data_IF_422583451530
#
_entry.id   IF_422583451530
#
_cell.length_a   1.000
_cell.length_b   1.000
_cell.length_c   1.000
_cell.angle_alpha   90.00
_cell.angle_beta   90.00
_cell.angle_gamma   90.00
#
_symmetry.space_group_name_H-M   'P 1'
#
loop_
_entity.id
_entity.type
_entity.pdbx_description
1 polymer ?
#
# COMPACT_ATOMS: atom_id res chain seq x y z
N UNK A 1 -65.81 18.21 -31.12
CA UNK A 1 -64.40 17.43 -30.88
C UNK A 1 -64.22 17.31 -29.15
N UNK A 2 -64.28 15.93 -29.05
CA UNK A 2 -63.98 15.48 -27.90
C UNK A 2 -63.51 14.33 -28.12
N UNK A 3 -62.41 13.30 -27.96
CA UNK A 3 -61.96 11.98 -28.43
C UNK A 3 -61.54 11.25 -26.84
N UNK A 4 -62.11 10.55 -26.37
CA UNK A 4 -61.56 9.95 -25.09
C UNK A 4 -61.30 8.09 -25.57
N UNK A 5 -59.68 7.94 -25.66
CA UNK A 5 -59.49 6.71 -25.80
C UNK A 5 -59.03 6.13 -24.71
N UNK A 6 -59.62 5.24 -24.07
CA UNK A 6 -58.92 4.45 -22.88
C UNK A 6 -59.21 3.40 -23.13
N UNK A 7 -58.13 2.84 -23.10
CA UNK A 7 -57.53 1.38 -23.49
C UNK A 7 -56.91 0.86 -21.76
N UNK A 8 -57.23 -0.27 -21.12
CA UNK A 8 -56.66 -1.13 -20.05
C UNK A 8 -55.76 -1.90 -20.09
N UNK A 9 -54.25 -1.60 -19.51
CA UNK A 9 -53.05 -2.49 -19.72
C UNK A 9 -52.96 -3.34 -18.62
N UNK A 10 -53.51 -4.28 -18.09
CA UNK A 10 -53.59 -4.74 -16.60
C UNK A 10 -53.80 -6.00 -17.01
N UNK A 11 -52.44 -7.15 -16.64
CA UNK A 11 -52.25 -8.58 -17.22
C UNK A 11 -51.01 -9.27 -16.94
N UNK A 12 -49.66 -8.26 -16.55
CA UNK A 12 -48.38 -8.68 -16.64
C UNK A 12 -47.79 -8.93 -15.07
N UNK A 13 -47.89 -8.55 -14.01
CA UNK A 13 -47.95 -8.14 -12.80
C UNK A 13 -48.11 -9.98 -12.33
N UNK A 14 -49.27 -10.53 -12.09
CA UNK A 14 -49.68 -11.27 -11.37
C UNK A 14 -49.05 -13.02 -11.72
N UNK A 15 -48.36 -13.14 -13.32
CA UNK A 15 -47.66 -13.97 -13.37
C UNK A 15 -46.42 -13.77 -12.45
N UNK A 16 -45.49 -12.67 -12.72
CA UNK A 16 -44.11 -12.45 -12.36
C UNK A 16 -44.24 -12.64 -11.01
N UNK A 17 -45.13 -12.44 -10.38
CA UNK A 17 -45.09 -12.73 -8.76
C UNK A 17 -45.30 -14.14 -8.33
N UNK A 18 -46.09 -14.85 -9.46
CA UNK A 18 -46.11 -16.27 -9.04
C UNK A 18 -44.96 -16.81 -9.48
N UNK A 19 -43.91 -16.21 -10.64
CA UNK A 19 -42.99 -17.07 -10.75
C UNK A 19 -41.86 -16.83 -9.23
N UNK A 20 -41.77 -15.44 -9.29
CA UNK A 20 -40.83 -15.14 -8.20
C UNK A 20 -41.12 -15.97 -6.51
N UNK A 21 -42.65 -16.20 -6.72
CA UNK A 21 -43.00 -17.05 -5.57
C UNK A 21 -42.69 -18.50 -5.32
N UNK A 22 -42.43 -18.74 -6.91
CA UNK A 22 -42.01 -20.61 -7.33
C UNK A 22 -40.35 -20.61 -6.98
N UNK A 23 -39.45 -19.48 -7.16
CA UNK A 23 -38.05 -19.44 -7.21
C UNK A 23 -37.92 -18.93 -6.05
N UNK A 24 -38.72 -18.42 -5.05
CA UNK A 24 -38.12 -17.78 -3.73
C UNK A 24 -37.55 -18.42 -2.56
N UNK A 25 -37.58 -17.37 -1.36
CA UNK A 25 -36.92 -18.42 -0.43
C UNK A 25 -37.53 -19.02 0.05
N UNK A 26 -39.09 -19.08 -0.44
CA UNK A 26 -39.88 -20.64 0.65
C UNK A 26 -39.73 -21.83 0.00
N UNK A 27 -39.21 -21.87 -1.69
CA UNK A 27 -38.61 -22.67 -1.88
C UNK A 27 -37.70 -23.76 -1.54
N UNK A 28 -37.34 -25.06 -1.21
CA UNK A 28 -35.84 -25.60 -0.68
C UNK A 28 -34.80 -25.24 -1.97
N UNK A 29 -34.73 -25.18 -3.05
CA UNK A 29 -34.27 -24.85 -4.35
C UNK A 29 -33.24 -22.83 -3.90
N UNK A 30 -35.05 -21.91 -3.97
CA UNK A 30 -34.21 -20.65 -3.48
C UNK A 30 -33.53 -20.49 -2.15
N UNK A 31 -34.33 -21.46 -1.07
CA UNK A 31 -33.41 -21.57 0.32
C UNK A 31 -32.07 -22.16 0.27
N UNK A 32 -31.57 -22.77 -1.25
CA UNK A 32 -30.16 -23.34 -1.04
C UNK A 32 -29.38 -22.49 -1.63
N UNK A 33 -29.78 -21.34 -2.97
CA UNK A 33 -29.64 -20.43 -3.68
C UNK A 33 -28.94 -19.65 -2.57
N UNK A 34 -29.75 -19.17 -1.79
CA UNK A 34 -29.87 -18.09 -0.72
C UNK A 34 -28.50 -18.35 0.16
N UNK A 35 -28.69 -19.67 0.59
CA UNK A 35 -27.53 -20.21 1.38
C UNK A 35 -26.29 -20.29 0.39
N UNK A 36 -26.32 -20.03 -0.50
CA UNK A 36 -25.11 -20.35 -1.74
C UNK A 36 -24.35 -18.44 -1.64
N UNK A 37 -25.22 -18.26 -1.79
CA UNK A 37 -25.33 -16.79 -2.57
C UNK A 37 -25.34 -15.77 -1.01
N UNK A 38 -25.68 -15.82 0.47
CA UNK A 38 -25.80 -15.05 1.39
C UNK A 38 -24.65 -14.88 2.42
N UNK A 39 -23.93 -14.01 2.07
CA UNK A 39 -22.46 -13.61 2.34
C UNK A 39 -22.22 -14.06 3.72
N UNK A 40 -23.38 -14.01 4.61
CA UNK A 40 -23.29 -14.48 6.06
C UNK A 40 -23.17 -15.91 6.33
N UNK A 41 -23.96 -16.97 5.72
CA UNK A 41 -23.39 -18.37 5.28
C UNK A 41 -21.51 -18.73 5.62
N UNK A 42 -21.06 -17.88 4.33
CA UNK A 42 -19.72 -17.83 4.37
C UNK A 42 -18.66 -17.43 5.70
N UNK A 43 -19.70 -16.33 6.02
CA UNK A 43 -18.65 -15.81 7.43
C UNK A 43 -19.09 -16.82 8.31
N UNK A 44 -19.95 -17.55 8.80
CA UNK A 44 -20.19 -18.43 9.73
C UNK A 44 -19.11 -19.99 9.94
N UNK A 45 -19.22 -19.96 8.46
CA UNK A 45 -18.31 -21.37 8.04
C UNK A 45 -16.67 -21.25 8.24
N UNK A 46 -16.72 -19.82 7.94
CA UNK A 46 -14.87 -19.37 8.39
C UNK A 46 -14.58 -18.76 10.32
N UNK A 47 -15.85 -18.32 10.61
CA UNK A 47 -15.84 -18.20 11.76
C UNK A 47 -15.80 -19.76 12.69
N UNK A 48 -16.61 -20.75 12.34
CA UNK A 48 -16.70 -22.31 12.96
C UNK A 48 -15.30 -22.56 12.72
N UNK A 49 -14.95 -22.54 11.24
CA UNK A 49 -13.36 -22.97 11.17
C UNK A 49 -11.94 -22.75 11.98
N UNK A 50 -12.16 -21.16 11.90
CA UNK A 50 -11.45 -20.67 13.10
C UNK A 50 -11.63 -20.95 14.31
N UNK A 51 -12.70 -21.21 14.98
CA UNK A 51 -12.84 -22.19 16.50
C UNK A 51 -12.46 -23.11 16.10
N UNK A 52 -12.55 -23.78 15.33
CA UNK A 52 -12.00 -25.58 15.58
C UNK A 52 -10.50 -25.63 15.23
N UNK A 53 -9.89 -24.57 14.83
CA UNK A 53 -8.35 -24.47 14.45
C UNK A 53 -7.79 -24.19 15.67
N UNK A 54 -8.03 -22.81 16.41
CA UNK A 54 -8.12 -22.08 17.84
C UNK A 54 -7.56 -23.33 18.98
N UNK A 55 -8.80 -24.13 19.01
CA UNK A 55 -9.23 -25.79 19.74
C UNK A 55 -8.26 -26.40 19.50
N UNK A 56 -7.74 -26.95 18.39
CA UNK A 56 -6.47 -27.96 17.80
C UNK A 56 -5.40 -27.54 18.02
N UNK A 57 -5.17 -26.29 17.95
CA UNK A 57 -4.22 -25.25 18.56
C UNK A 57 -3.63 -25.07 19.83
N UNK A 58 -5.09 -25.19 20.83
CA UNK A 58 -4.99 -24.71 22.21
C UNK A 58 -4.62 -26.60 22.72
N UNK A 59 -4.81 -27.33 22.05
CA UNK A 59 -4.81 -29.08 22.32
C UNK A 59 -3.59 -29.26 22.02
N UNK A 60 -2.76 -28.67 21.29
CA UNK A 60 -1.97 -29.16 20.93
C UNK A 60 -0.50 -28.42 21.64
N UNK A 61 -0.70 -27.28 21.63
CA UNK A 61 0.02 -26.46 23.40
C UNK A 61 -0.01 -26.97 24.66
N UNK A 62 -1.45 -27.42 24.40
CA UNK A 62 -1.72 -28.45 26.00
C UNK A 62 -0.57 -29.86 26.04
N UNK A 63 -0.84 -30.40 24.98
CA UNK A 63 0.15 -31.27 24.63
C UNK A 63 1.78 -31.19 24.68
N UNK A 64 2.38 -29.85 25.23
CA UNK A 64 3.52 -29.82 24.93
C UNK A 64 4.72 -29.37 23.86
N UNK A 65 3.42 -29.23 22.91
CA UNK A 65 3.92 -29.23 21.13
C UNK A 65 4.05 -27.29 21.60
N UNK A 66 5.33 -27.34 20.81
CA UNK A 66 6.18 -25.81 20.62
C UNK A 66 6.57 -25.65 19.27
N UNK A 67 5.99 -24.85 18.37
CA UNK A 67 6.65 -24.91 16.73
C UNK A 67 7.99 -24.44 16.86
N UNK A 68 8.65 -25.18 16.16
CA UNK A 68 10.36 -25.45 16.04
C UNK A 68 10.79 -23.87 16.26
N UNK A 69 11.88 -23.25 16.75
CA UNK A 69 11.99 -21.97 16.69
C UNK A 69 12.06 -21.61 14.94
N UNK A 70 11.57 -20.25 14.91
CA UNK A 70 12.18 -20.11 13.19
C UNK A 70 13.86 -20.10 13.23
N UNK A 71 14.44 -20.39 12.83
CA UNK A 71 15.73 -20.09 12.61
C UNK A 71 15.84 -19.38 11.96
N UNK A 72 15.97 -17.70 11.88
CA UNK A 72 16.24 -16.61 11.23
C UNK A 72 17.41 -16.77 10.44
N UNK A 73 17.75 -16.64 8.85
CA UNK A 73 18.98 -16.91 8.75
C UNK A 73 20.28 -15.61 9.16
N UNK A 74 21.50 -16.36 9.96
CA UNK A 74 22.28 -15.57 10.42
C UNK A 74 22.80 -14.55 9.70
N UNK A 75 22.57 -13.59 10.11
CA UNK A 75 22.50 -12.45 9.40
C UNK A 75 23.53 -12.25 8.80
N UNK A 76 24.47 -11.85 7.85
CA UNK A 76 25.82 -11.48 7.45
C UNK A 76 25.97 -10.99 8.84
N UNK A 77 27.94 -11.04 9.34
CA UNK A 77 28.37 -10.27 10.07
C UNK A 77 29.02 -9.33 9.28
N UNK A 78 28.43 -8.30 9.56
CA UNK A 78 28.98 -6.92 8.66
C UNK A 78 30.19 -6.04 9.62
N UNK A 79 31.39 -6.75 8.93
CA UNK A 79 32.71 -6.33 9.42
C UNK A 79 33.24 -5.21 9.00
N UNK A 80 32.64 -4.03 10.38
CA UNK A 80 33.16 -2.89 9.89
C UNK A 80 34.38 -2.44 9.81
N UNK A 81 34.66 -1.71 8.95
CA UNK A 81 36.12 -1.18 8.59
C UNK A 81 36.91 -0.84 9.97
N UNK A 82 37.95 -1.82 10.43
CA UNK A 82 38.75 -1.17 12.26
C UNK A 82 39.77 0.05 11.29
N UNK A 83 39.47 1.33 11.57
CA UNK A 83 40.43 2.40 11.26
C UNK A 83 40.93 2.72 12.93
N UNK A 84 42.47 2.31 12.96
CA UNK A 84 43.07 3.06 14.16
C UNK A 84 43.11 4.45 13.73
N UNK A 85 42.31 5.17 15.03
CA UNK A 85 42.43 6.56 15.28
C UNK A 85 43.59 7.19 16.95
N UNK A 86 44.21 7.56 16.69
CA UNK A 86 44.78 8.07 17.67
C UNK A 86 43.51 8.18 18.95
N UNK A 87 43.99 7.95 20.08
CA UNK A 87 43.26 7.81 21.56
C UNK A 87 44.03 8.83 22.56
N UNK A 88 42.64 9.93 21.68
CA UNK A 88 42.68 11.19 23.14
C UNK A 88 43.04 10.70 24.44
N UNK A 89 43.22 11.09 25.37
CA UNK A 89 42.65 11.32 26.38
C UNK A 89 40.99 11.60 26.71
N UNK A 90 40.44 10.62 27.19
CA UNK A 90 39.05 12.00 27.88
C UNK A 90 39.37 13.02 28.89
N UNK A 91 38.83 14.11 28.59
CA UNK A 91 38.93 15.59 29.29
C UNK A 91 38.02 15.32 30.11
N UNK A 92 38.11 15.63 31.48
CA UNK A 92 37.66 15.06 32.74
C UNK A 92 36.65 16.03 32.75
N UNK A 93 35.01 15.91 32.94
CA UNK A 93 34.26 17.05 32.38
C UNK A 93 34.06 17.29 34.54
N UNK A 94 33.84 18.61 34.56
CA UNK A 94 33.94 19.35 35.73
C UNK A 94 32.54 20.38 36.08
N UNK A 95 31.92 20.31 37.26
CA UNK A 95 30.41 20.48 37.02
C UNK A 95 30.61 22.60 36.99
N UNK A 96 31.73 22.12 37.36
CA UNK A 96 31.81 23.97 37.13
C UNK A 96 32.48 24.59 35.39
N UNK A 97 32.32 23.62 34.63
CA UNK A 97 33.00 23.97 33.19
C UNK A 97 32.22 25.16 32.66
N UNK A 98 33.18 25.97 32.40
CA UNK A 98 32.01 27.25 31.30
C UNK A 98 31.15 26.89 29.95
N UNK A 99 31.36 26.07 29.82
CA UNK A 99 30.31 25.18 28.83
C UNK A 99 28.91 24.90 29.56
N UNK A 100 28.95 24.72 30.94
CA UNK A 100 27.32 24.95 31.68
C UNK A 100 26.94 25.93 32.00
N UNK A 101 27.86 26.93 31.51
CA UNK A 101 26.60 28.62 32.00
C UNK A 101 26.78 29.09 31.03
N UNK A 102 26.80 28.23 29.42
CA UNK A 102 26.28 29.27 28.60
C UNK A 102 24.82 29.58 28.43
N UNK A 103 24.42 30.80 28.25
CA UNK A 103 23.07 30.92 28.47
C UNK A 103 22.17 30.76 27.09
N UNK A 104 20.73 29.95 27.96
CA UNK A 104 20.16 28.96 27.05
C UNK A 104 20.42 28.07 26.55
N UNK A 105 21.39 27.62 26.84
CA UNK A 105 21.84 26.00 27.04
C UNK A 105 21.49 24.76 27.75
N UNK A 106 20.44 23.70 27.46
CA UNK A 106 20.25 22.99 28.24
C UNK A 106 20.89 22.16 28.75
N UNK A 107 21.65 21.69 30.19
CA UNK A 107 22.41 20.04 30.37
C UNK A 107 21.55 18.82 29.84
N UNK A 108 22.77 18.04 29.85
CA UNK A 108 22.50 16.97 29.12
C UNK A 108 21.51 16.43 29.84
N UNK A 109 21.24 16.00 31.17
CA UNK A 109 20.07 15.48 32.54
C UNK A 109 18.81 16.11 31.74
N UNK A 110 18.69 17.49 31.76
CA UNK A 110 17.30 17.73 31.44
C UNK A 110 16.66 17.54 30.12
N UNK A 111 17.77 16.68 29.06
CA UNK A 111 17.28 16.90 27.59
C UNK A 111 17.30 15.15 27.59
N UNK A 112 17.85 14.48 28.33
CA UNK A 112 17.90 12.91 28.42
C UNK A 112 16.64 12.63 29.22
N UNK A 113 16.14 13.45 30.29
CA UNK A 113 14.94 13.32 30.85
C UNK A 113 13.33 13.66 30.20
N UNK A 114 13.55 15.00 29.23
CA UNK A 114 12.66 15.09 28.25
C UNK A 114 12.41 13.68 27.25
N UNK A 115 13.56 13.62 26.85
CA UNK A 115 13.37 12.24 25.64
C UNK A 115 12.94 11.14 26.53
N UNK A 116 13.35 10.52 27.94
CA UNK A 116 13.01 9.23 28.37
C UNK A 116 11.27 9.50 28.93
N UNK A 117 11.25 11.06 28.88
CA UNK A 117 9.47 11.31 29.23
C UNK A 117 8.35 11.06 27.79
N UNK A 118 9.15 11.81 26.68
CA UNK A 118 8.31 12.19 25.58
C UNK A 118 8.36 9.97 25.32
N UNK A 119 9.51 9.50 25.58
CA UNK A 119 9.50 7.81 25.00
C UNK A 119 8.22 7.11 25.87
N UNK A 120 8.40 7.67 27.06
CA UNK A 120 7.01 7.17 28.10
C UNK A 120 5.54 7.30 27.78
N UNK A 121 5.46 8.44 26.91
CA UNK A 121 4.52 9.22 26.68
C UNK A 121 3.95 8.79 25.34
N UNK A 122 5.03 8.45 23.82
CA UNK A 122 4.48 7.56 23.03
C UNK A 122 4.60 6.29 23.26
N UNK A 123 4.80 5.20 24.47
CA UNK A 123 4.67 3.89 24.56
C UNK A 123 3.34 3.79 25.37
N UNK A 124 2.76 4.97 25.97
CA UNK A 124 1.48 4.92 26.62
C UNK A 124 0.39 5.33 26.17
N UNK A 125 0.87 5.81 24.74
CA UNK A 125 -0.15 6.78 23.64
C UNK A 125 -0.87 5.73 23.17
N UNK A 126 -2.18 5.61 23.08
CA UNK A 126 -3.32 4.53 22.16
C UNK A 126 -2.37 4.56 20.38
N UNK A 127 -1.74 3.47 20.19
CA UNK A 127 -1.58 3.23 18.59
C UNK A 127 -2.49 4.20 17.63
N UNK A 128 -2.25 5.20 17.00
CA UNK A 128 -3.11 5.92 16.17
C UNK A 128 -3.73 4.82 15.35
N UNK A 129 -4.89 4.21 14.78
CA UNK A 129 -4.87 3.27 13.57
C UNK A 129 -4.18 3.45 12.22
N UNK A 130 -3.55 2.43 11.85
CA UNK A 130 -3.05 2.77 10.46
C UNK A 130 -3.91 3.41 9.45
N UNK A 131 -3.34 4.76 9.15
CA UNK A 131 -3.89 5.71 7.71
C UNK A 131 -3.93 4.38 6.70
N UNK A 132 -3.35 3.49 6.43
CA UNK A 132 -3.73 2.60 5.47
C UNK A 132 -3.86 1.04 5.62
N UNK A 133 -3.99 0.41 4.68
CA UNK A 133 -4.77 -1.07 4.94
C UNK A 133 -3.01 -1.26 5.37
N UNK A 134 -3.43 -2.42 6.62
CA UNK A 134 -1.61 -3.44 7.05
C UNK A 134 -1.19 -3.99 5.80
N UNK A 135 -1.70 -4.45 5.01
CA UNK A 135 -1.27 -5.66 3.83
C UNK A 135 -1.70 -4.54 2.71
N UNK A 136 -0.64 -4.38 1.93
CA UNK A 136 -0.73 -3.62 0.34
C UNK A 136 -1.11 -5.06 -0.35
N UNK A 137 -1.90 -4.73 -1.94
CA UNK A 137 -2.52 -5.46 -2.22
C UNK A 137 -1.23 -6.30 -3.24
N UNK A 138 -0.05 -5.88 -3.11
CA UNK A 138 0.94 -7.01 -3.52
C UNK A 138 0.99 -8.21 -2.65
N UNK A 139 0.98 -7.82 -1.36
CA UNK A 139 1.10 -8.69 -0.06
C UNK A 139 -0.12 -9.78 0.05
N UNK A 140 -0.75 -9.21 0.06
CA UNK A 140 -2.06 -10.02 -0.15
C UNK A 140 -2.43 -10.90 -1.16
N UNK A 141 -1.76 -10.66 -2.61
CA UNK A 141 -1.63 -11.74 -3.71
C UNK A 141 -0.70 -12.23 -3.23
N UNK A 142 0.80 -12.46 -2.28
CA UNK A 142 2.03 -12.94 -1.92
C UNK A 142 1.18 -14.06 -1.12
N UNK A 143 0.54 -13.70 0.29
CA UNK A 143 -0.07 -14.50 0.92
C UNK A 143 -1.33 -14.88 0.03
N UNK A 144 -2.56 -14.88 -0.40
CA UNK A 144 -3.03 -15.52 -1.52
C UNK A 144 -2.49 -16.95 -2.09
N UNK A 145 -1.37 -16.68 -2.51
CA UNK A 145 -0.08 -17.92 -3.61
C UNK A 145 0.03 -18.59 -2.21
N UNK A 146 0.77 -18.38 -1.27
CA UNK A 146 1.39 -18.94 -0.51
C UNK A 146 -0.09 -20.07 0.11
N UNK A 147 -1.48 -19.45 0.39
CA UNK A 147 -2.42 -19.87 0.92
C UNK A 147 -2.51 -21.49 -0.39
N UNK A 148 -2.68 -21.10 -1.23
CA UNK A 148 -2.86 -21.73 -2.60
C UNK A 148 -2.13 -22.90 -2.66
N UNK A 149 -0.63 -23.11 -2.35
CA UNK A 149 0.48 -23.73 -2.50
C UNK A 149 0.66 -24.20 -1.13
N UNK A 150 -0.19 -24.00 -0.04
CA UNK A 150 -0.12 -24.16 1.49
C UNK A 150 1.37 -24.25 1.84
N UNK A 151 2.00 -23.37 1.83
CA UNK A 151 3.21 -22.84 2.16
C UNK A 151 4.48 -23.25 0.88
N UNK A 152 4.20 -23.69 -0.24
CA UNK A 152 5.07 -24.37 -0.47
C UNK A 152 4.92 -24.05 -2.18
N UNK A 153 5.47 -22.69 -2.43
CA UNK A 153 4.97 -21.97 -3.44
C UNK A 153 5.87 -22.73 -4.80
N UNK A 154 5.84 -22.94 -5.68
CA UNK A 154 7.06 -23.41 -6.68
C UNK A 154 7.32 -22.40 -7.07
N UNK A 155 9.23 -22.95 -6.89
CA UNK A 155 10.47 -21.93 -7.06
C UNK A 155 10.16 -21.80 -8.72
N UNK A 156 9.57 -20.68 -9.10
CA UNK A 156 9.53 -20.09 -10.55
C UNK A 156 11.10 -20.10 -11.18
N UNK A 157 11.44 -21.51 -12.21
CA UNK A 157 12.89 -21.33 -12.79
C UNK A 157 12.61 -19.96 -13.33
N UNK A 158 14.42 -19.43 -13.37
CA UNK A 158 14.46 -17.85 -14.12
C UNK A 158 13.80 -18.51 -15.84
N UNK A 159 14.29 -19.93 -15.91
CA UNK A 159 13.19 -19.92 -17.84
C UNK A 159 12.27 -19.63 -17.91
N UNK A 160 11.27 -20.20 -16.73
CA UNK A 160 10.04 -20.04 -16.68
C UNK A 160 9.52 -18.49 -15.89
N UNK A 161 10.28 -17.92 -15.81
CA UNK A 161 10.13 -16.30 -15.45
C UNK A 161 10.48 -15.87 -16.87
N UNK A 162 11.04 -15.65 -17.54
CA UNK A 162 11.71 -15.45 -19.13
C UNK A 162 10.73 -15.80 -20.04
N UNK A 163 9.94 -16.84 -20.08
CA UNK A 163 8.80 -17.10 -20.90
C UNK A 163 7.70 -16.37 -20.62
N UNK A 164 7.53 -16.36 -19.12
CA UNK A 164 6.16 -15.25 -18.51
C UNK A 164 6.48 -13.53 -19.28
N UNK A 165 8.10 -13.52 -18.91
CA UNK A 165 7.94 -11.96 -19.49
C UNK A 165 7.72 -11.90 -21.05
N UNK A 166 8.14 -12.67 -21.84
CA UNK A 166 8.14 -13.26 -23.52
C UNK A 166 6.59 -13.30 -23.45
N UNK A 167 5.71 -13.52 -22.91
CA UNK A 167 4.39 -14.01 -23.10
C UNK A 167 3.68 -12.56 -22.49
N UNK A 168 4.33 -11.32 -21.52
CA UNK A 168 3.61 -10.30 -21.22
C UNK A 168 3.72 -9.49 -22.76
N UNK A 169 2.17 -9.05 -23.54
CA UNK A 169 1.93 -8.14 -24.35
C UNK A 169 2.88 -7.31 -24.43
N UNK A 170 3.96 -6.84 -25.28
CA UNK A 170 4.72 -6.01 -25.74
C UNK A 170 3.72 -4.88 -25.72
N UNK A 171 3.83 -3.77 -25.23
CA UNK A 171 3.14 -2.34 -25.86
C UNK A 171 3.88 -2.16 -27.02
N UNK A 172 2.94 -1.62 -28.07
CA UNK A 172 2.78 -1.21 -29.47
C UNK A 172 3.72 0.36 -29.05
N UNK A 173 4.62 0.72 -30.15
CA UNK A 173 5.61 1.83 -29.87
C UNK A 173 4.63 2.94 -29.43
N UNK A 174 3.55 3.30 -30.22
CA UNK A 174 2.82 4.34 -29.52
C UNK A 174 2.41 4.34 -28.33
N UNK A 175 1.56 2.94 -27.83
CA UNK A 175 1.33 2.88 -26.42
C UNK A 175 2.50 3.41 -25.71
N UNK A 176 3.87 2.91 -25.73
CA UNK A 176 5.42 3.63 -24.90
C UNK A 176 4.93 4.99 -24.89
N UNK A 177 4.90 5.22 -26.31
CA UNK A 177 4.82 6.92 -26.50
C UNK A 177 4.12 7.38 -25.43
N UNK A 178 3.38 7.23 -25.68
CA UNK A 178 1.59 7.51 -24.73
C UNK A 178 1.99 7.59 -23.34
N UNK A 179 2.30 6.39 -23.04
CA UNK A 179 2.73 6.23 -21.57
C UNK A 179 4.29 6.83 -21.09
N UNK A 180 4.77 7.37 -22.25
CA UNK A 180 6.25 8.70 -21.52
C UNK A 180 5.78 9.98 -21.57
N UNK A 181 4.48 10.23 -22.75
CA UNK A 181 3.81 11.62 -22.68
C UNK A 181 2.91 11.83 -21.44
N UNK A 182 2.43 10.88 -20.27
CA UNK A 182 1.93 10.57 -19.24
C UNK A 182 2.72 11.29 -18.41
N UNK A 183 3.91 10.30 -18.16
CA UNK A 183 4.60 10.25 -17.32
C UNK A 183 5.28 11.78 -17.06
N UNK A 184 5.74 12.51 -18.54
CA UNK A 184 6.25 13.58 -18.64
C UNK A 184 4.99 15.23 -18.15
N UNK A 185 4.04 14.86 -18.41
CA UNK A 185 3.04 15.44 -17.85
C UNK A 185 2.39 15.71 -16.54
N UNK A 186 2.62 14.33 -16.27
CA UNK A 186 2.52 14.13 -14.25
C UNK A 186 3.93 15.00 -13.59
N UNK A 187 4.71 14.34 -14.09
CA UNK A 187 6.15 15.17 -13.57
C UNK A 187 6.42 16.65 -14.27
N UNK A 188 5.81 17.35 -14.85
CA UNK A 188 5.29 18.35 -14.85
C UNK A 188 4.13 19.04 -14.10
N UNK A 189 3.24 18.81 -13.84
CA UNK A 189 2.21 18.82 -12.72
C UNK A 189 2.70 19.11 -11.15
N UNK A 190 3.48 17.78 -10.94
CA UNK A 190 4.28 17.94 -9.59
C UNK A 190 5.56 18.78 -9.32
N UNK A 191 6.04 19.51 -10.51
CA UNK A 191 6.97 20.33 -10.19
C UNK A 191 6.32 21.86 -9.86
N UNK A 192 4.77 21.76 -10.94
CA UNK A 192 4.03 23.14 -10.67
C UNK A 192 3.29 23.15 -8.96
N UNK A 193 3.09 21.61 -8.53
CA UNK A 193 2.32 21.68 -7.31
C UNK A 193 3.77 21.88 -5.92
N UNK A 194 4.66 21.34 -6.56
CA UNK A 194 5.96 21.89 -5.58
C UNK A 194 6.35 23.28 -5.28
N UNK A 195 6.35 23.99 -6.68
CA UNK A 195 5.95 25.62 -6.02
C UNK A 195 5.24 26.18 -5.65
N UNK A 196 3.69 25.94 -5.44
CA UNK A 196 2.51 26.65 -4.95
C UNK A 196 2.69 25.65 -3.75
N UNK A 197 3.42 24.35 -3.48
CA UNK A 197 3.18 24.53 -2.27
C UNK A 197 4.33 24.98 -0.91
N UNK A 198 5.57 25.32 -1.80
CA UNK A 198 6.48 26.52 -0.90
C UNK A 198 6.05 27.70 -0.96
N UNK A 199 5.23 28.13 -2.43
CA UNK A 199 4.68 29.55 -2.17
C UNK A 199 3.83 29.72 -1.08
N UNK A 200 2.85 28.41 -0.98
CA UNK A 200 1.89 28.61 0.43
C UNK A 200 2.62 28.59 1.26
N UNK A 201 3.45 27.78 1.65
CA UNK A 201 4.70 27.75 2.72
C UNK A 201 5.74 29.09 3.39
N UNK A 202 5.43 30.04 2.35
CA UNK A 202 6.38 31.49 2.56
C UNK A 202 7.74 30.90 2.42
N UNK A 203 8.58 29.39 1.88
CA UNK A 203 9.43 29.39 2.17
C UNK A 203 10.06 29.36 0.44
N UNK A 204 9.33 30.36 -0.56
CA UNK A 204 9.59 30.25 -1.84
C UNK A 204 10.86 30.86 -2.07
N UNK A 205 12.28 30.42 -2.88
CA UNK A 205 13.27 31.46 -3.08
C UNK A 205 13.49 31.59 -4.25
N UNK A 206 14.13 32.76 -4.55
CA UNK A 206 14.40 32.76 -6.01
C UNK A 206 14.81 31.56 -7.04
N UNK A 207 16.06 31.51 -6.27
CA UNK A 207 17.26 30.64 -6.74
C UNK A 207 16.08 29.32 -7.13
N UNK A 208 15.43 29.15 -6.13
CA UNK A 208 14.42 27.48 -6.83
C UNK A 208 13.27 27.57 -7.42
N UNK A 209 12.69 28.64 -7.27
CA UNK A 209 12.03 29.16 -8.79
C UNK A 209 12.73 28.93 -10.05
N UNK A 210 13.78 29.79 -10.27
CA UNK A 210 14.37 29.80 -11.37
C UNK A 210 14.79 28.30 -11.98
N UNK A 211 15.47 27.37 -10.90
CA UNK A 211 15.79 25.98 -11.04
C UNK A 211 14.37 25.44 -11.80
N UNK A 212 13.71 25.43 -10.80
CA UNK A 212 12.32 24.25 -11.61
C UNK A 212 11.69 24.68 -12.62
N UNK A 213 11.23 26.41 -12.93
CA UNK A 213 11.55 26.47 -13.83
C UNK A 213 11.79 26.19 -15.21
N UNK A 214 13.23 26.31 -14.98
CA UNK A 214 14.53 25.26 -16.27
C UNK A 214 13.92 24.01 -16.41
N UNK A 215 14.09 22.82 -14.87
CA UNK A 215 13.35 22.09 -15.32
C UNK A 215 12.15 21.87 -15.94
N UNK A 216 11.16 22.15 -15.53
CA UNK A 216 9.96 22.55 -16.18
C UNK A 216 10.02 22.71 -17.91
N UNK A 217 10.88 23.79 -18.06
CA UNK A 217 10.81 24.20 -19.80
C UNK A 217 11.34 22.88 -20.46
N UNK A 218 12.63 22.22 -19.65
CA UNK A 218 13.11 21.34 -20.16
C UNK A 218 12.40 19.92 -20.79
N UNK A 219 11.71 19.49 -19.71
CA UNK A 219 10.41 18.64 -19.52
C UNK A 219 9.44 18.88 -21.00
N UNK A 220 8.77 20.61 -20.57
CA UNK A 220 7.97 20.77 -21.96
C UNK A 220 8.75 20.67 -23.03
N UNK A 221 9.86 20.88 -23.69
CA UNK A 221 10.38 20.33 -24.88
C UNK A 221 10.56 18.95 -25.20
N UNK A 222 11.02 18.51 -23.85
CA UNK A 222 10.86 16.51 -24.43
C UNK A 222 9.55 16.25 -24.64
N UNK A 223 8.78 17.10 -23.85
CA UNK A 223 7.15 16.50 -24.20
C UNK A 223 6.69 16.90 -25.88
N UNK A 224 6.79 17.82 -26.02
CA UNK A 224 6.98 18.67 -27.72
C UNK A 224 7.65 17.49 -28.45
N UNK A 225 8.48 16.54 -28.28
CA UNK A 225 9.19 15.81 -29.15
C UNK A 225 8.60 14.21 -28.97
N UNK A 226 8.10 13.83 -27.78
CA UNK A 226 7.56 12.69 -27.85
C UNK A 226 5.68 13.13 -28.62
N UNK A 227 5.31 14.29 -28.53
CA UNK A 227 4.15 14.64 -29.48
C UNK A 227 4.82 15.00 -30.44
N UNK A 228 5.73 15.48 -31.72
CA UNK A 228 6.24 14.97 -32.53
C UNK A 228 6.40 13.71 -33.01
N UNK A 229 6.74 12.70 -32.31
CA UNK A 229 6.79 11.40 -32.33
C UNK A 229 5.21 10.88 -32.90
N UNK A 230 4.35 11.12 -31.63
CA UNK A 230 2.93 10.54 -31.70
C UNK A 230 2.22 10.79 -32.82
N UNK A 231 2.55 11.88 -33.50
CA UNK A 231 1.96 12.52 -34.85
C UNK A 231 2.25 11.66 -35.73
N UNK A 232 3.64 11.65 -36.01
CA UNK A 232 3.92 10.79 -37.13
C UNK A 232 3.89 8.96 -36.97
N UNK A 233 3.50 8.74 -35.80
CA UNK A 233 2.95 7.23 -36.09
C UNK A 233 1.61 7.45 -36.03
N UNK A 234 0.57 8.63 -35.78
CA UNK A 234 -0.55 8.53 -36.29
C UNK A 234 -1.05 8.77 -37.80
N UNK A 235 -0.19 9.23 -38.24
CA UNK A 235 -0.49 9.08 -39.69
C UNK A 235 -0.44 8.26 -40.64
N UNK A 236 0.21 7.01 -40.15
CA UNK A 236 0.67 5.88 -40.59
C UNK A 236 -0.56 4.92 -40.63
#
# INVERSE_FOLDING_TARGET
MEGDRDAPAAGTSDNLEAAWKQFGRDNPAGKALFKLYNKDAAKQIGNSYHTRNKQVHDKKLASGWTPAPVTEPAKPKVEKPQVEVPKFPKRIDYDTARINYIPRRRPFEAIRREIDAEYERMRSAPQAPPNRPVLDEKEKARLAELMRFRGKVPTVTPEQLADQLKAAPRKSEREQLEEMFEAIVKEIEERREFLQALEAAGRLRIDTVHMIRGEISARVAELQKVDALLKQYGEA
#
